data_IF_911283936749
#
_entry.id   IF_911283936749
#
_cell.length_a   1.000
_cell.length_b   1.000
_cell.length_c   1.000
_cell.angle_alpha   90.00
_cell.angle_beta   90.00
_cell.angle_gamma   90.00
#
_symmetry.space_group_name_H-M   'P 1'
#
loop_
_entity.id
_entity.type
_entity.pdbx_description
1 polymer ?
#
# COMPACT_ATOMS: atom_id res chain seq x y z
N UNK A 1 -4.22 5.46 -26.40
CA UNK A 1 -4.71 4.91 -24.87
C UNK A 1 -6.02 4.84 -24.86
N UNK A 2 -6.43 3.59 -24.36
CA UNK A 2 -8.12 3.40 -24.40
C UNK A 2 -8.77 3.55 -23.32
N UNK A 3 -9.67 5.15 -22.97
CA UNK A 3 -10.14 5.33 -21.91
C UNK A 3 -11.47 4.77 -21.69
N UNK A 4 -11.63 3.81 -20.77
CA UNK A 4 -12.91 3.02 -20.82
C UNK A 4 -13.68 4.32 -20.04
N UNK A 5 -14.87 4.31 -20.71
CA UNK A 5 -15.55 5.64 -20.30
C UNK A 5 -16.92 4.87 -19.24
N UNK A 6 -16.63 3.33 -18.25
CA UNK A 6 -17.42 2.55 -17.62
C UNK A 6 -17.45 4.11 -16.13
N UNK A 7 -18.15 4.32 -15.82
CA UNK A 7 -18.06 4.93 -14.55
C UNK A 7 -17.93 4.36 -13.12
N UNK A 8 -18.44 3.26 -13.58
CA UNK A 8 -18.10 1.97 -12.11
C UNK A 8 -16.88 1.61 -11.79
N UNK A 9 -16.16 1.19 -13.23
CA UNK A 9 -14.56 1.04 -13.09
C UNK A 9 -13.55 2.23 -12.62
N UNK A 10 -14.01 3.05 -13.19
CA UNK A 10 -12.93 4.66 -12.81
C UNK A 10 -13.90 4.65 -10.88
N UNK A 11 -14.58 4.59 -10.62
CA UNK A 11 -15.20 4.80 -9.30
C UNK A 11 -14.50 3.96 -8.73
N UNK A 12 -14.18 2.40 -8.71
CA UNK A 12 -13.28 1.66 -8.04
C UNK A 12 -11.98 1.69 -8.41
N UNK A 13 -11.26 2.19 -9.00
CA UNK A 13 -9.94 2.96 -9.24
C UNK A 13 -9.72 3.95 -8.66
N UNK A 14 -10.33 4.88 -8.45
CA UNK A 14 -10.14 6.22 -7.85
C UNK A 14 -10.36 5.55 -6.13
N UNK A 15 -10.93 4.80 -5.58
CA UNK A 15 -11.84 4.40 -4.62
C UNK A 15 -10.23 3.78 -3.76
N UNK A 16 -9.58 2.48 -4.61
CA UNK A 16 -8.86 2.10 -4.17
C UNK A 16 -6.97 2.90 -3.80
N UNK A 17 -7.60 4.10 -4.93
CA UNK A 17 -6.17 5.00 -4.91
C UNK A 17 -6.34 5.91 -3.99
N UNK A 18 -7.80 6.34 -3.02
CA UNK A 18 -7.95 7.25 -2.48
C UNK A 18 -7.19 7.54 -0.77
N UNK A 19 -7.25 5.98 -0.05
CA UNK A 19 -6.10 5.81 0.85
C UNK A 19 -4.47 6.88 0.33
N UNK A 20 -4.02 6.20 -0.69
CA UNK A 20 -2.50 6.92 -0.54
C UNK A 20 -2.64 7.72 -0.94
N UNK A 21 -3.50 8.33 -1.82
CA UNK A 21 -3.96 9.85 -1.88
C UNK A 21 -4.00 10.87 -0.98
N UNK A 22 -4.08 10.28 0.21
CA UNK A 22 -4.41 11.32 1.78
C UNK A 22 -3.66 10.81 2.08
N UNK A 23 -2.69 9.96 2.47
CA UNK A 23 -1.75 9.71 3.20
C UNK A 23 -0.81 11.28 2.32
N UNK A 24 -0.32 11.18 1.32
CA UNK A 24 0.33 11.75 -0.14
C UNK A 24 0.11 13.04 0.45
N UNK A 25 -0.91 13.58 0.31
CA UNK A 25 -1.69 14.60 0.79
C UNK A 25 -1.12 15.22 1.73
N UNK A 26 -0.53 14.81 2.81
CA UNK A 26 0.17 15.48 4.17
C UNK A 26 1.33 15.41 4.19
N UNK A 27 2.08 15.19 3.25
CA UNK A 27 3.31 14.97 2.68
C UNK A 27 4.11 16.13 1.57
N UNK A 28 3.08 16.86 1.65
CA UNK A 28 3.08 17.39 0.06
C UNK A 28 3.61 16.79 -1.51
N UNK A 29 3.71 15.92 -1.69
CA UNK A 29 4.10 15.09 -2.86
C UNK A 29 5.45 14.29 -2.31
N UNK A 30 5.65 13.66 -3.67
CA UNK A 30 6.85 12.95 -3.33
C UNK A 30 8.01 13.79 -4.23
N UNK A 31 9.53 14.15 -3.69
CA UNK A 31 10.31 14.65 -4.09
C UNK A 31 11.16 13.91 -5.25
N UNK A 32 11.25 12.75 -5.10
CA UNK A 32 11.69 11.60 -6.12
C UNK A 32 11.09 10.52 -5.89
N UNK A 33 11.15 9.97 -7.42
CA UNK A 33 10.21 8.58 -7.47
C UNK A 33 11.11 7.83 -6.63
N UNK A 34 12.30 7.50 -6.95
CA UNK A 34 12.92 6.30 -5.76
C UNK A 34 12.42 6.53 -4.24
N UNK A 35 12.04 7.82 -4.04
CA UNK A 35 11.55 7.64 -2.47
C UNK A 35 9.92 7.55 -2.40
N UNK A 36 9.31 8.24 -3.74
CA UNK A 36 7.66 7.73 -3.94
C UNK A 36 8.18 5.64 -4.01
N UNK A 37 8.75 5.32 -4.91
CA UNK A 37 8.47 4.03 -4.93
C UNK A 37 8.76 3.55 -3.53
N UNK A 38 9.99 3.49 -2.70
CA UNK A 38 10.39 2.84 -1.44
C UNK A 38 9.01 3.47 -0.42
N UNK A 39 8.63 4.28 -0.68
CA UNK A 39 6.57 5.00 0.22
C UNK A 39 5.96 3.59 0.22
N UNK A 40 5.74 3.66 -1.40
CA UNK A 40 4.25 2.88 -1.60
C UNK A 40 4.92 1.69 -1.43
N UNK A 41 5.94 0.57 -1.89
CA UNK A 41 6.32 -0.72 -1.19
C UNK A 41 5.93 -0.69 0.27
N UNK A 42 6.26 0.18 0.95
CA UNK A 42 6.22 -0.01 2.54
C UNK A 42 5.19 -0.03 2.56
N UNK A 43 3.87 0.62 1.82
CA UNK A 43 2.52 0.99 2.43
C UNK A 43 1.66 -0.67 1.80
N UNK A 44 2.06 -0.99 0.83
CA UNK A 44 1.75 -2.40 0.14
C UNK A 44 1.95 -3.37 1.40
N UNK A 45 3.43 -3.55 1.55
CA UNK A 45 3.87 -4.55 2.58
C UNK A 45 2.82 -4.55 3.90
N UNK A 46 2.68 -3.38 4.35
CA UNK A 46 2.11 -3.20 6.09
C UNK A 46 0.21 -3.73 5.36
N UNK A 47 -0.01 -3.05 4.35
CA UNK A 47 -1.40 -3.59 3.70
C UNK A 47 -1.62 -5.03 3.96
N UNK A 48 -0.59 -5.82 3.14
CA UNK A 48 -0.43 -7.18 2.84
C UNK A 48 -0.43 -8.00 4.08
N UNK A 49 0.60 -7.39 5.04
CA UNK A 49 0.07 -7.93 6.57
C UNK A 49 -0.99 -7.90 7.22
N UNK A 50 -1.37 -7.29 7.13
CA UNK A 50 -3.12 -6.70 7.44
C UNK A 50 -4.17 -7.49 6.98
N UNK A 51 -3.99 -7.89 5.89
CA UNK A 51 -4.72 -8.87 5.36
C UNK A 51 -4.38 -10.41 5.50
N UNK A 52 -3.20 -10.79 5.84
CA UNK A 52 -2.75 -11.35 6.25
C UNK A 52 -2.22 -12.50 5.03
N UNK A 53 -2.19 -11.64 4.06
CA UNK A 53 -1.64 -11.92 2.44
C UNK A 53 -0.10 -12.60 2.34
N UNK A 54 0.74 -11.88 3.13
CA UNK A 54 2.09 -12.47 3.81
C UNK A 54 2.04 -13.95 4.82
N UNK A 55 1.07 -14.55 4.45
CA UNK A 55 0.91 -15.78 5.42
C UNK A 55 2.33 -16.78 5.84
N UNK A 56 2.67 -16.94 6.70
CA UNK A 56 4.53 -17.58 6.99
C UNK A 56 3.42 -18.28 8.32
N UNK A 57 3.34 -19.79 7.90
CA UNK A 57 3.18 -20.33 8.98
C UNK A 57 3.44 -20.30 10.79
N UNK A 58 4.90 -19.18 10.82
CA UNK A 58 5.59 -19.38 11.87
C UNK A 58 5.77 -18.13 13.02
N UNK A 59 4.15 -17.40 11.90
CA UNK A 59 4.09 -15.73 12.40
C UNK A 59 2.95 -15.62 12.85
N UNK A 60 2.20 -16.52 13.29
CA UNK A 60 0.74 -16.58 13.83
C UNK A 60 0.93 -16.16 15.01
N UNK A 61 0.06 -14.96 15.23
CA UNK A 61 -0.05 -14.29 16.82
C UNK A 61 0.74 -12.81 17.14
N UNK A 62 1.83 -12.78 15.71
CA UNK A 62 2.26 -11.27 15.84
C UNK A 62 1.86 -10.15 15.15
N UNK A 63 1.95 -8.78 15.92
CA UNK A 63 1.05 -8.02 15.55
C UNK A 63 1.71 -7.62 14.13
N UNK A 64 1.18 -6.93 13.46
CA UNK A 64 1.68 -6.51 11.92
C UNK A 64 3.46 -5.90 12.40
N UNK A 65 3.28 -5.24 13.30
CA UNK A 65 4.41 -4.34 13.29
C UNK A 65 5.79 -5.02 13.62
N UNK A 66 5.50 -6.46 14.57
CA UNK A 66 6.56 -7.32 14.79
C UNK A 66 7.08 -8.18 13.47
N UNK A 67 5.74 -8.69 12.80
CA UNK A 67 6.05 -9.15 11.56
C UNK A 67 6.94 -7.91 9.99
N UNK A 68 6.71 -7.01 10.22
CA UNK A 68 7.09 -5.83 9.37
C UNK A 68 8.80 -5.85 9.83
N UNK A 69 9.17 -5.33 11.86
CA UNK A 69 10.45 -6.01 11.79
C UNK A 69 11.02 -7.01 11.22
N UNK A 70 10.65 -8.62 11.57
CA UNK A 70 11.30 -9.51 10.70
C UNK A 70 11.31 -9.45 9.21
N UNK A 71 10.89 -8.63 8.80
CA UNK A 71 10.94 -8.61 7.24
C UNK A 71 12.66 -7.85 6.99
N UNK A 72 12.73 -6.87 7.65
CA UNK A 72 13.73 -5.61 7.23
C UNK A 72 15.19 -6.00 8.25
N UNK A 73 14.80 -6.64 9.59
CA UNK A 73 16.21 -7.59 9.87
C UNK A 73 16.99 -8.38 9.12
#
# INVERSE_FOLDING_TARGET
>A
IKVRQSKYLNNLVEQEHRNIKRRIRQMLGFKSFRRAQAILAGIEIIHMLRKGQLQNPHRDGLSPAEQFYLLVA
#
